data_IF_556001141661
#
_entry.id   IF_556001141661
#
_cell.length_a   1.000
_cell.length_b   1.000
_cell.length_c   1.000
_cell.angle_alpha   90.00
_cell.angle_beta   90.00
_cell.angle_gamma   90.00
#
_symmetry.space_group_name_H-M   'P 1'
#
loop_
_entity.id
_entity.type
_entity.pdbx_description
1 polymer ?
#
# COMPACT_ATOMS: atom_id res chain seq x y z
N UNK A 1 -5.80 -17.89 -6.67
CA UNK A 1 -5.83 -17.39 -8.09
C UNK A 1 -5.55 -15.92 -8.10
N UNK A 2 -4.84 -15.63 -9.22
CA UNK A 2 -3.89 -14.39 -9.52
C UNK A 2 -4.58 -13.30 -10.36
N UNK A 3 -5.91 -13.59 -10.78
CA UNK A 3 -6.75 -12.80 -11.34
C UNK A 3 -7.15 -11.53 -11.20
N UNK A 4 -6.96 -10.95 -9.82
CA UNK A 4 -7.34 -9.69 -9.01
C UNK A 4 -5.73 -9.01 -8.98
N UNK A 5 -4.95 -9.90 -9.07
CA UNK A 5 -3.53 -9.84 -9.06
C UNK A 5 -3.00 -8.34 -9.88
N UNK A 6 -3.21 -9.15 -11.34
CA UNK A 6 -3.12 -7.29 -12.35
C UNK A 6 -3.34 -6.05 -12.14
N UNK A 7 -4.22 -5.94 -11.41
CA UNK A 7 -5.09 -4.60 -10.86
C UNK A 7 -4.44 -4.21 -9.57
N UNK A 8 -3.17 -4.60 -9.21
CA UNK A 8 -2.25 -4.22 -8.10
C UNK A 8 -1.14 -3.54 -8.47
N UNK A 9 -0.90 -3.92 -9.94
CA UNK A 9 0.09 -3.46 -10.49
C UNK A 9 -0.56 -2.26 -11.82
N UNK A 10 -1.84 -2.04 -11.97
CA UNK A 10 -2.23 -1.15 -13.19
C UNK A 10 -1.56 0.44 -12.70
N UNK A 11 -2.30 0.37 -11.12
CA UNK A 11 -1.88 1.71 -10.42
C UNK A 11 -0.21 2.19 -10.55
N UNK A 12 0.22 1.50 -10.07
CA UNK A 12 1.85 1.01 -10.43
C UNK A 12 2.50 1.78 -11.50
N UNK A 13 1.97 1.33 -12.60
CA UNK A 13 2.18 2.00 -13.89
C UNK A 13 1.94 3.34 -14.21
N UNK A 14 0.66 3.57 -13.93
CA UNK A 14 0.25 5.05 -13.73
C UNK A 14 0.74 6.18 -12.62
N UNK A 15 1.56 5.57 -11.43
CA UNK A 15 2.13 6.36 -10.50
C UNK A 15 3.25 6.35 -11.17
N UNK A 16 3.87 6.10 -12.22
CA UNK A 16 5.36 6.02 -12.38
C UNK A 16 5.46 6.95 -13.43
N UNK A 17 4.31 7.13 -14.75
CA UNK A 17 4.57 8.06 -15.46
C UNK A 17 4.23 8.86 -14.88
N UNK A 18 3.71 9.63 -13.73
CA UNK A 18 3.93 10.70 -12.76
C UNK A 18 4.85 11.51 -12.37
N UNK A 19 5.80 12.03 -13.28
CA UNK A 19 7.33 11.69 -12.25
C UNK A 19 7.57 13.02 -11.17
N UNK A 20 6.34 13.52 -10.96
CA UNK A 20 6.34 14.86 -9.64
C UNK A 20 6.47 13.87 -8.88
N UNK A 21 5.77 13.18 -8.33
CA UNK A 21 5.52 12.29 -6.88
C UNK A 21 6.62 10.66 -7.03
N UNK A 22 7.19 10.61 -5.98
CA UNK A 22 7.77 9.31 -5.92
C UNK A 22 6.81 8.20 -5.71
N UNK A 23 7.78 7.06 -6.79
CA UNK A 23 6.68 5.76 -6.52
C UNK A 23 7.43 5.09 -5.68
N UNK A 24 7.23 4.56 -4.39
CA UNK A 24 7.90 3.70 -3.32
C UNK A 24 7.88 2.46 -4.46
N UNK A 25 9.03 1.85 -4.63
CA UNK A 25 9.06 0.32 -4.80
C UNK A 25 8.41 -0.99 -4.08
N UNK A 26 7.49 -1.62 -4.68
CA UNK A 26 6.66 -2.59 -3.70
C UNK A 26 7.21 -4.11 -4.33
N UNK A 27 7.10 -5.27 -3.11
CA UNK A 27 6.85 -6.31 -3.69
C UNK A 27 5.05 -7.01 -3.46
N UNK A 28 4.74 -7.23 -4.04
CA UNK A 28 3.01 -7.66 -4.10
C UNK A 28 3.41 -9.51 -4.10
N UNK A 29 2.94 -9.83 -3.24
CA UNK A 29 2.41 -11.52 -3.17
C UNK A 29 1.28 -11.83 -2.45
N UNK A 30 1.42 -13.68 -2.85
CA UNK A 30 0.21 -14.02 -2.44
C UNK A 30 0.90 -15.50 -1.43
N UNK A 31 0.48 -15.72 -0.09
CA UNK A 31 0.22 -16.89 0.08
C UNK A 31 -0.86 -17.38 0.60
N UNK A 32 -0.79 -18.77 1.36
CA UNK A 32 -1.97 -19.43 1.81
C UNK A 32 -3.23 -18.60 2.33
N UNK A 33 -2.67 -17.88 3.29
CA UNK A 33 -3.40 -17.01 4.40
C UNK A 33 -3.73 -15.77 3.82
N UNK A 34 -2.78 -15.20 2.96
CA UNK A 34 -3.25 -13.76 2.78
C UNK A 34 -2.78 -12.81 1.71
N UNK A 35 -2.43 -11.61 1.19
CA UNK A 35 -1.89 -11.08 0.37
C UNK A 35 -1.10 -10.11 1.46
N UNK A 36 0.03 -9.75 0.43
CA UNK A 36 1.28 -8.83 1.12
C UNK A 36 1.82 -7.86 0.38
N UNK A 37 1.80 -6.64 1.09
CA UNK A 37 2.61 -5.81 -0.01
C UNK A 37 3.84 -5.26 1.05
N UNK A 38 4.97 -5.49 0.58
CA UNK A 38 6.33 -4.62 1.35
C UNK A 38 6.27 -3.71 0.29
N UNK A 39 6.69 -2.27 1.07
CA UNK A 39 6.75 -0.64 0.52
C UNK A 39 8.22 -0.59 0.93
N UNK A 40 9.02 -0.39 0.35
CA UNK A 40 10.64 0.36 0.57
C UNK A 40 10.26 1.89 0.49
N UNK A 41 10.41 2.07 1.93
CA UNK A 41 10.13 3.48 3.09
C UNK A 41 11.39 4.20 3.13
N UNK A 42 12.74 3.81 2.74
CA UNK A 42 13.90 4.68 3.29
C UNK A 42 13.43 5.94 3.96
N UNK A 43 13.94 6.15 5.63
CA UNK A 43 13.86 7.59 5.87
C UNK A 43 13.06 8.18 6.18
N UNK A 44 11.77 7.67 6.00
CA UNK A 44 10.15 7.64 6.70
C UNK A 44 9.87 6.99 8.00
N UNK A 45 9.06 7.61 8.69
CA UNK A 45 8.61 7.05 9.86
C UNK A 45 7.37 6.47 10.13
N UNK A 46 6.64 6.10 10.60
CA UNK A 46 5.53 5.20 10.39
C UNK A 46 4.30 6.40 10.62
N UNK A 47 4.42 7.70 11.79
CA UNK A 47 3.91 8.87 11.50
C UNK A 47 3.67 9.29 9.85
N UNK A 48 4.63 9.45 9.49
CA UNK A 48 4.78 9.73 7.99
C UNK A 48 3.75 9.56 6.73
N UNK A 49 2.83 8.25 6.85
CA UNK A 49 2.60 7.57 6.27
C UNK A 49 1.14 7.36 6.15
N UNK A 50 -0.05 7.25 5.63
CA UNK A 50 -1.37 7.00 5.98
C UNK A 50 -1.34 5.60 5.20
N UNK A 51 -2.17 4.40 5.86
CA UNK A 51 -2.82 3.42 4.71
C UNK A 51 -4.84 3.86 5.17
N UNK A 52 -5.17 4.00 4.10
CA UNK A 52 -6.58 4.18 4.07
C UNK A 52 -7.15 2.45 3.49
N UNK A 53 -8.40 2.67 3.91
CA UNK A 53 -9.16 1.17 2.71
C UNK A 53 -10.07 2.08 2.65
N UNK A 54 -10.79 1.98 1.30
CA UNK A 54 -11.93 2.99 1.27
C UNK A 54 -12.04 2.61 -0.77
N UNK A 55 -13.45 2.43 -0.40
CA UNK A 55 -14.75 1.47 -2.02
C UNK A 55 -13.16 0.15 -2.26
N UNK A 56 -13.11 -0.43 -1.78
CA UNK A 56 -12.12 -1.54 -2.23
C UNK A 56 -10.85 -1.64 -2.67
N UNK A 57 -10.44 -0.11 -2.53
CA UNK A 57 -9.09 0.12 -2.53
C UNK A 57 -8.32 0.89 -1.37
N UNK A 58 -7.31 0.47 -1.21
CA UNK A 58 -6.25 0.73 -0.33
C UNK A 58 -5.48 1.75 -1.37
N UNK A 59 -5.07 2.75 -0.19
CA UNK A 59 -4.41 3.88 -0.66
C UNK A 59 -3.25 4.29 0.32
N UNK A 60 -1.94 4.13 0.22
CA UNK A 60 -1.09 4.87 0.84
C UNK A 60 -0.13 6.17 0.69
N UNK A 61 0.24 6.37 1.20
CA UNK A 61 0.49 8.18 1.00
C UNK A 61 1.02 9.15 1.99
N UNK A 62 1.34 9.88 1.68
CA UNK A 62 2.12 11.03 2.64
C UNK A 62 1.36 11.58 3.49
N UNK A 63 1.29 11.86 5.08
CA UNK A 63 0.77 12.14 5.46
C UNK A 63 0.71 13.62 5.39
N UNK A 64 -0.37 14.23 5.96
CA UNK A 64 -0.55 16.27 5.62
C UNK A 64 0.61 16.69 6.54
N UNK A 65 0.91 16.31 7.64
CA UNK A 65 1.76 16.98 8.55
C UNK A 65 2.99 16.72 7.38
N UNK A 66 3.14 15.71 7.08
CA UNK A 66 4.43 15.12 6.55
C UNK A 66 4.88 16.30 5.11
N UNK A 67 3.51 16.46 4.55
CA UNK A 67 3.63 17.54 3.12
C UNK A 67 3.89 18.36 3.72
N UNK A 68 3.18 18.97 4.82
CA UNK A 68 3.34 20.47 4.97
C UNK A 68 4.70 21.00 5.64
N UNK A 69 5.26 19.85 6.38
CA UNK A 69 6.48 19.87 6.59
C UNK A 69 7.92 19.79 5.58
N UNK A 70 7.68 19.00 4.31
CA UNK A 70 8.32 19.40 3.41
C UNK A 70 8.04 20.44 2.88
N UNK A 71 7.09 21.08 2.33
CA UNK A 71 7.17 21.85 1.86
C UNK A 71 7.57 23.14 2.59
N UNK A 72 7.28 23.36 3.86
CA UNK A 72 8.02 24.32 4.22
C UNK A 72 9.67 24.10 4.43
N UNK A 73 9.98 22.98 4.42
CA UNK A 73 11.77 23.17 4.16
C UNK A 73 11.86 23.43 3.18
N UNK A 74 11.30 23.24 1.85
CA UNK A 74 12.12 23.83 0.87
C UNK A 74 11.94 24.82 0.29
N UNK A 75 10.90 25.77 1.18
CA UNK A 75 11.25 27.44 1.13
C UNK A 75 12.49 27.69 1.99
N UNK A 76 12.70 27.20 3.03
CA UNK A 76 13.83 27.31 3.33
C UNK A 76 15.59 26.31 3.06
N UNK A 77 15.64 25.94 2.66
CA UNK A 77 16.93 24.78 1.99
C UNK A 77 17.02 25.24 0.99
N UNK A 78 18.08 25.39 0.57
CA UNK A 78 18.70 25.46 -0.59
C UNK A 78 19.59 24.22 -1.33
N UNK A 79 19.36 23.10 -1.76
CA UNK A 79 19.67 21.94 -2.05
C UNK A 79 21.06 22.72 -3.28
N UNK A 80 22.30 22.23 -2.18
CA UNK A 80 23.49 22.06 -3.58
C UNK A 80 23.66 21.11 -4.80
N UNK A 81 23.47 19.77 -3.88
CA UNK A 81 22.92 18.78 -4.72
C UNK A 81 22.05 17.98 -3.54
N UNK A 82 20.65 17.14 -4.43
CA UNK A 82 19.89 16.28 -4.00
C UNK A 82 19.51 15.32 -4.67
N UNK A 83 20.24 13.92 -4.33
CA UNK A 83 20.36 12.78 -5.16
C UNK A 83 19.79 11.80 -4.56
N UNK A 84 19.05 12.07 -2.95
CA UNK A 84 18.49 11.21 -2.47
C UNK A 84 16.95 11.25 -2.81
N UNK A 85 16.23 9.81 -2.74
CA UNK A 85 14.63 9.91 -2.74
C UNK A 85 14.25 9.71 -1.86
N UNK A 86 14.80 10.10 -0.52
CA UNK A 86 13.78 10.26 0.37
C UNK A 86 13.02 11.72 0.60
N UNK A 87 12.29 12.16 1.78
CA UNK A 87 11.67 14.07 1.91
C UNK A 87 11.57 13.52 0.45
N UNK A 88 10.32 12.95 -0.23
CA UNK A 88 9.05 13.42 -1.30
C UNK A 88 7.93 12.92 -0.68
N UNK A 89 6.82 13.10 -1.16
CA UNK A 89 5.36 13.34 -1.36
C UNK A 89 5.26 11.81 -2.17
N UNK A 90 4.46 11.02 -1.40
CA UNK A 90 3.78 10.25 -2.42
C UNK A 90 2.41 9.62 -2.33
N UNK A 91 1.74 9.26 -3.17
CA UNK A 91 0.24 8.25 -3.05
C UNK A 91 0.20 7.35 -4.01
N UNK A 92 -0.08 6.16 -3.23
CA UNK A 92 -0.17 5.10 -4.66
C UNK A 92 -1.50 4.35 -3.98
N UNK A 93 -2.22 4.07 -4.80
CA UNK A 93 -3.53 2.93 -5.05
C UNK A 93 -3.87 1.95 -5.03
N UNK A 94 -3.88 1.04 -4.36
CA UNK A 94 -4.08 -0.35 -5.00
C UNK A 94 -5.56 -1.05 -4.66
N UNK A 95 -5.93 -1.65 -6.01
CA UNK A 95 -7.52 -2.45 -5.88
C UNK A 95 -7.30 -3.73 -5.31
N UNK A 96 -7.91 -4.11 -4.01
CA UNK A 96 -8.06 -5.14 -3.36
C UNK A 96 -8.86 -5.99 -4.34
N UNK A 97 -8.36 -7.44 -3.72
CA UNK A 97 -8.79 -8.38 -4.22
C UNK A 97 -10.20 -8.77 -3.52
N UNK A 98 -10.98 -9.19 -4.01
CA UNK A 98 -12.32 -9.48 -3.68
C UNK A 98 -12.41 -10.08 -2.49
N UNK A 99 -11.27 -11.51 -2.09
CA UNK A 99 -11.59 -12.26 -0.68
C UNK A 99 -11.18 -11.55 0.11
N UNK A 100 -10.59 -10.50 -0.14
CA UNK A 100 -9.68 -9.95 0.95
C UNK A 100 -10.91 -9.40 2.54
N UNK A 101 -10.24 -9.75 3.43
CA UNK A 101 -11.06 -9.64 4.88
C UNK A 101 -10.56 -7.90 5.32
N UNK A 102 -11.42 -6.92 4.58
CA UNK A 102 -10.94 -5.59 5.14
C UNK A 102 -10.87 -5.29 6.40
N UNK A 103 -11.35 -6.08 7.10
CA UNK A 103 -11.60 -5.68 8.69
C UNK A 103 -10.21 -5.90 9.52
N UNK A 104 -10.01 -7.14 9.07
CA UNK A 104 -8.38 -8.02 9.55
C UNK A 104 -7.11 -7.29 8.95
N UNK A 105 -7.06 -6.21 8.33
CA UNK A 105 -5.84 -5.77 7.34
C UNK A 105 -5.44 -5.04 8.58
N UNK A 106 -3.78 -5.10 8.31
CA UNK A 106 -2.80 -4.75 8.98
C UNK A 106 -1.67 -4.07 8.64
N UNK A 107 -0.75 -3.67 9.38
CA UNK A 107 0.49 -3.15 8.58
C UNK A 107 1.68 -2.65 9.72
N UNK A 108 2.25 -3.00 9.20
CA UNK A 108 3.73 -2.96 10.60
C UNK A 108 4.92 -2.34 9.68
N UNK A 109 5.99 -1.35 10.03
CA UNK A 109 6.63 -0.74 10.14
C UNK A 109 7.74 -1.45 10.90
N UNK A 110 9.05 -1.51 9.89
CA UNK A 110 10.58 -1.55 10.63
C UNK A 110 11.45 -1.76 9.25
N UNK A 111 12.34 -1.20 10.16
CA UNK A 111 13.73 -1.29 9.67
C UNK A 111 13.62 0.03 7.74
N UNK A 112 12.94 1.02 7.67
CA UNK A 112 12.49 1.00 6.42
C UNK A 112 11.53 0.33 5.82
N UNK A 113 10.79 -0.96 5.76
CA UNK A 113 9.89 -1.39 5.01
C UNK A 113 8.29 -1.56 5.99
N UNK A 114 7.78 -0.99 5.08
CA UNK A 114 6.28 -0.68 5.43
C UNK A 114 5.64 -2.53 4.84
N UNK A 115 5.13 -3.53 5.94
CA UNK A 115 4.90 -4.67 5.63
C UNK A 115 2.65 -4.14 5.91
N UNK A 116 2.03 -4.46 4.23
CA UNK A 116 0.83 -4.47 4.79
C UNK A 116 0.37 -6.20 4.31
N UNK A 117 -0.32 -6.34 5.31
CA UNK A 117 -1.19 -7.86 5.16
C UNK A 117 -2.48 -7.86 5.15
N UNK A 118 -2.75 -8.60 3.84
CA UNK A 118 -4.24 -8.88 3.57
C UNK A 118 -4.64 -10.11 3.18
N UNK A 119 -5.25 -10.30 4.67
CA UNK A 119 -5.94 -11.72 4.99
C UNK A 119 -6.73 -12.15 4.13
N UNK A 120 -7.36 -13.73 3.50
CA UNK A 120 -8.20 -13.83 3.24
C UNK A 120 -9.43 -13.73 3.98
N UNK A 121 -10.70 -13.55 3.20
CA UNK A 121 -12.02 -14.04 3.79
C UNK A 121 -12.41 -15.32 3.88
N UNK A 122 -12.28 -16.21 5.27
CA UNK A 122 -13.37 -17.19 5.20
C UNK A 122 -14.23 -17.14 4.83
N UNK A 123 -15.36 -15.91 4.86
CA UNK A 123 -16.62 -15.88 4.23
C UNK A 123 -16.76 -16.52 2.94
N UNK A 124 -15.91 -16.34 1.96
CA UNK A 124 -15.51 -17.15 0.74
C UNK A 124 -15.53 -18.48 0.49
N UNK A 125 -15.07 -19.01 1.29
CA UNK A 125 -14.44 -20.33 1.25
C UNK A 125 -15.84 -21.24 0.99
N UNK A 126 -15.62 -22.49 0.25
CA UNK A 126 -16.78 -22.77 -0.42
C UNK A 126 -17.36 -23.82 0.88
N UNK A 127 -18.55 -23.64 0.87
CA UNK A 127 -19.51 -24.21 1.99
C UNK A 127 -19.77 -25.47 1.70
N UNK A 128 -20.06 -26.93 2.00
CA UNK A 128 -20.64 -28.21 1.97
C UNK A 128 -22.28 -28.12 2.90
N UNK A 129 -23.55 -28.22 1.84
CA UNK A 129 -24.72 -28.17 2.31
C UNK A 129 -25.22 -29.88 2.42
N UNK A 130 -25.54 -30.16 3.31
CA UNK A 130 -25.56 -31.59 4.16
C UNK A 130 -27.08 -31.84 3.49
N UNK A 131 -27.44 -32.81 2.74
CA UNK A 131 -28.64 -32.99 1.98
C UNK A 131 -29.27 -34.24 2.65
N UNK A 132 -30.70 -33.73 3.75
CA UNK A 132 -31.29 -34.42 4.27
C UNK A 132 -32.31 -35.17 3.70
N UNK A 133 -32.56 -36.54 4.15
CA UNK A 133 -33.48 -37.36 3.77
C UNK A 133 -34.67 -36.92 4.08
N UNK A 134 -35.80 -37.13 3.11
CA UNK A 134 -37.22 -36.54 3.66
C UNK A 134 -37.79 -38.36 4.08
#
# INVERSE_FOLDING_TARGET
>A
MYTNFNSLFDDFFDAFNNASLRVPPVDVYEMEDGYYIDVELPGYKNDDVNVKIDNNALTLSTSEEYNKALDKEAESVNYLVKETNTKKKFKRTFSLPKDVDEQAISATFNNGILNIKLPKSKKLAPKTIEILAQ
#
